data_IF_713788141173
#
_entry.id   IF_713788141173
#
_cell.length_a   1.000
_cell.length_b   1.000
_cell.length_c   1.000
_cell.angle_alpha   90.00
_cell.angle_beta   90.00
_cell.angle_gamma   90.00
#
_symmetry.space_group_name_H-M   'P 1'
#
loop_
_entity.id
_entity.type
_entity.pdbx_description
1 polymer ?
#
# COMPACT_ATOMS: atom_id res chain seq x y z
N UNK A 1 18.81 57.74 -48.99
CA UNK A 1 18.83 58.70 -50.21
C UNK A 1 17.56 59.49 -50.06
N UNK A 2 17.64 61.07 -50.03
CA UNK A 2 16.66 62.04 -49.74
C UNK A 2 15.89 62.10 -50.89
N UNK A 3 14.72 60.97 -51.35
CA UNK A 3 13.86 60.87 -51.93
C UNK A 3 13.52 62.61 -51.94
N UNK A 4 13.11 62.85 -53.44
CA UNK A 4 12.99 63.93 -54.09
C UNK A 4 11.38 64.73 -53.31
N UNK A 5 12.59 66.04 -52.12
CA UNK A 5 11.79 66.90 -51.66
C UNK A 5 10.97 67.90 -52.73
N UNK A 6 9.46 67.14 -53.08
CA UNK A 6 8.33 67.33 -54.10
C UNK A 6 8.58 69.17 -55.01
N UNK A 7 9.19 68.61 -56.28
CA UNK A 7 9.30 69.81 -57.09
C UNK A 7 8.19 70.55 -57.58
N UNK A 8 7.00 69.65 -56.54
CA UNK A 8 5.60 70.69 -56.05
C UNK A 8 5.67 72.07 -55.42
N UNK A 9 6.83 71.44 -54.34
CA UNK A 9 7.13 72.46 -53.67
C UNK A 9 7.46 73.81 -53.90
N UNK A 10 8.51 73.96 -55.10
CA UNK A 10 9.31 74.73 -55.75
C UNK A 10 8.14 75.00 -56.65
N UNK A 11 7.18 74.22 -57.37
CA UNK A 11 6.17 75.18 -58.53
C UNK A 11 5.15 75.80 -57.57
N UNK A 12 4.83 75.25 -56.44
CA UNK A 12 4.07 76.28 -55.17
C UNK A 12 4.40 77.03 -55.59
N UNK A 13 5.77 77.14 -54.80
CA UNK A 13 6.30 78.73 -54.06
C UNK A 13 6.48 79.36 -55.09
N UNK A 14 7.02 79.08 -56.53
CA UNK A 14 6.88 79.95 -57.79
C UNK A 14 5.47 80.36 -58.26
N UNK A 15 4.21 80.04 -58.18
CA UNK A 15 2.98 80.39 -58.45
C UNK A 15 2.67 81.29 -56.90
N UNK A 16 2.99 81.13 -55.61
CA UNK A 16 2.67 82.00 -54.95
C UNK A 16 3.70 83.41 -54.87
N UNK A 17 4.63 83.40 -55.76
CA UNK A 17 5.76 84.49 -55.54
C UNK A 17 4.88 85.24 -57.04
N UNK A 18 4.50 84.09 -57.91
CA UNK A 18 3.95 85.02 -58.73
C UNK A 18 2.59 86.02 -58.74
N UNK A 19 1.78 85.37 -57.90
CA UNK A 19 0.30 85.77 -57.18
C UNK A 19 0.83 87.08 -56.35
N UNK A 20 2.14 87.12 -55.43
CA UNK A 20 2.26 88.08 -54.82
C UNK A 20 2.95 89.29 -55.89
N UNK A 21 4.00 89.02 -56.79
CA UNK A 21 4.31 89.95 -57.74
C UNK A 21 3.13 90.70 -58.34
N UNK A 22 2.20 89.83 -59.06
CA UNK A 22 1.23 90.56 -59.59
C UNK A 22 -0.05 91.32 -58.40
N UNK A 23 -0.09 90.98 -56.99
CA UNK A 23 -0.76 92.10 -56.13
C UNK A 23 0.04 93.17 -55.97
N UNK A 24 1.14 93.01 -56.04
CA UNK A 24 2.25 94.42 -56.23
C UNK A 24 1.87 95.05 -57.32
N UNK A 25 1.83 94.52 -58.48
CA UNK A 25 1.45 95.22 -59.70
C UNK A 25 0.12 95.71 -59.99
N UNK A 26 -0.58 94.99 -59.50
CA UNK A 26 -2.10 95.78 -59.26
C UNK A 26 -2.25 96.78 -58.52
N UNK A 27 -1.10 96.87 -57.03
CA UNK A 27 -1.71 98.20 -56.07
C UNK A 27 -0.56 99.37 -56.84
N UNK A 28 0.42 99.14 -57.42
CA UNK A 28 1.03 99.83 -58.49
C UNK A 28 0.16 100.64 -59.21
N UNK A 29 -0.53 99.94 -59.96
CA UNK A 29 -1.93 100.49 -61.14
C UNK A 29 -2.69 101.01 -60.14
N UNK A 30 -3.28 100.66 -59.48
CA UNK A 30 -3.76 101.74 -58.08
C UNK A 30 -3.55 102.99 -57.77
N UNK A 31 -2.10 102.66 -57.52
CA UNK A 31 -1.46 104.17 -57.06
C UNK A 31 -1.45 105.42 -58.34
N UNK A 32 -1.02 104.70 -59.21
CA UNK A 32 -0.95 106.20 -60.42
C UNK A 32 -2.16 106.29 -60.88
N UNK A 33 -2.81 105.16 -61.38
CA UNK A 33 -4.40 104.99 -62.12
C UNK A 33 -5.77 105.43 -61.63
N UNK A 34 -5.58 105.65 -60.04
CA UNK A 34 -6.71 105.68 -59.42
C UNK A 34 -7.86 104.82 -58.89
N UNK A 35 -8.49 104.78 -58.50
CA UNK A 35 -10.06 103.38 -58.12
C UNK A 35 -10.57 103.38 -59.70
N UNK A 36 -10.94 104.23 -60.33
CA UNK A 36 -11.47 104.40 -61.83
C UNK A 36 -10.66 103.61 -63.09
N UNK A 37 -9.43 103.73 -62.26
CA UNK A 37 -8.17 102.46 -63.82
C UNK A 37 -8.97 101.02 -64.35
N UNK A 38 -8.59 100.40 -65.07
CA UNK A 38 -9.08 99.10 -65.65
C UNK A 38 -7.83 98.89 -66.00
N UNK A 39 -7.32 97.68 -65.69
CA UNK A 39 -6.43 96.79 -66.17
C UNK A 39 -6.80 95.86 -67.27
N UNK A 40 -6.18 95.28 -68.39
CA UNK A 40 -6.23 94.74 -68.72
C UNK A 40 -5.61 93.27 -68.57
N UNK A 41 -6.13 92.13 -68.02
CA UNK A 41 -5.94 91.03 -67.88
C UNK A 41 -5.62 90.51 -68.67
N UNK A 42 -6.36 90.06 -69.88
CA UNK A 42 -6.03 89.19 -71.10
C UNK A 42 -4.59 89.75 -72.31
N UNK A 43 -4.34 90.78 -72.08
CA UNK A 43 -3.30 91.29 -72.68
C UNK A 43 -2.03 90.44 -73.38
N UNK A 44 -1.82 89.38 -73.00
CA UNK A 44 -0.75 88.72 -72.60
C UNK A 44 -1.06 87.38 -73.80
N UNK A 45 -2.61 86.94 -73.88
CA UNK A 45 -3.30 86.48 -75.07
C UNK A 45 -3.68 86.94 -76.19
N UNK A 46 -4.14 88.25 -76.01
CA UNK A 46 -4.40 89.39 -77.28
C UNK A 46 -5.72 89.48 -76.97
N UNK A 47 -6.71 88.72 -76.06
CA UNK A 47 -7.93 89.61 -75.91
C UNK A 47 -7.87 90.61 -75.04
N UNK A 48 -9.41 91.74 -74.99
CA UNK A 48 -9.16 92.78 -74.02
C UNK A 48 -10.43 92.21 -73.22
N UNK A 49 -9.93 91.98 -71.79
CA UNK A 49 -10.62 92.13 -70.68
C UNK A 49 -10.07 93.22 -69.69
N UNK A 50 -11.05 93.64 -69.61
CA UNK A 50 -10.80 95.07 -68.49
C UNK A 50 -11.89 94.97 -67.15
N UNK A 51 -10.79 94.66 -66.05
CA UNK A 51 -11.52 94.89 -64.70
C UNK A 51 -11.23 96.29 -63.81
N UNK A 52 -11.94 96.72 -63.28
CA UNK A 52 -11.62 97.54 -62.23
C UNK A 52 -10.51 97.23 -61.41
N UNK A 53 -9.53 98.03 -61.49
CA UNK A 53 -8.18 97.99 -60.01
C UNK A 53 -8.74 97.30 -59.00
N UNK A 54 -9.38 97.73 -58.79
CA UNK A 54 -9.64 97.56 -57.07
C UNK A 54 -10.57 96.31 -57.04
N UNK A 55 -11.25 95.24 -58.01
CA UNK A 55 -11.55 93.95 -57.92
C UNK A 55 -10.61 93.05 -58.28
N UNK A 56 -9.74 93.60 -58.74
CA UNK A 56 -8.44 92.85 -59.20
C UNK A 56 -7.13 92.66 -57.65
N UNK A 57 -7.27 93.87 -56.91
CA UNK A 57 -6.05 93.62 -55.96
C UNK A 57 -6.79 93.07 -54.70
N UNK A 58 -8.07 92.85 -54.71
CA UNK A 58 -8.95 92.23 -53.76
C UNK A 58 -9.05 90.69 -54.18
N UNK A 59 -9.04 90.46 -55.32
CA UNK A 59 -8.86 89.26 -56.01
C UNK A 59 -7.63 88.32 -55.66
N UNK A 60 -7.28 89.10 -56.54
CA UNK A 60 -4.92 88.95 -56.82
C UNK A 60 -4.40 88.45 -54.78
N UNK A 61 -5.26 89.25 -53.60
CA UNK A 61 -4.71 89.08 -52.38
C UNK A 61 -5.58 88.42 -51.88
N UNK A 62 -6.61 88.05 -52.10
CA UNK A 62 -7.25 86.88 -51.58
C UNK A 62 -6.93 85.58 -51.63
N UNK A 63 -6.26 85.67 -53.17
CA UNK A 63 -5.50 84.22 -53.56
C UNK A 63 -4.33 84.05 -52.95
N UNK A 64 -3.30 85.09 -52.92
CA UNK A 64 -2.33 84.98 -52.51
C UNK A 64 -2.51 84.12 -50.69
N UNK A 65 -3.56 85.10 -50.14
CA UNK A 65 -3.38 84.61 -48.60
C UNK A 65 -4.15 83.30 -48.47
N UNK A 66 -4.74 82.72 -49.37
CA UNK A 66 -5.37 81.27 -49.44
C UNK A 66 -3.84 80.29 -49.57
N UNK A 67 -3.35 81.03 -50.85
CA UNK A 67 -2.17 79.62 -51.23
C UNK A 67 -1.09 79.48 -50.50
N UNK A 68 -1.22 80.55 -49.52
CA UNK A 68 -0.08 80.84 -48.51
C UNK A 68 -0.12 79.66 -47.58
N UNK A 69 -1.43 79.90 -47.01
CA UNK A 69 -1.92 79.34 -46.10
C UNK A 69 -1.93 77.61 -45.93
N UNK A 70 -2.11 77.52 -47.20
CA UNK A 70 -2.27 75.98 -47.24
C UNK A 70 -0.54 75.79 -47.31
N UNK A 71 0.35 76.25 -47.96
CA UNK A 71 1.50 75.91 -47.68
C UNK A 71 2.16 75.88 -46.70
N UNK A 72 1.90 77.18 -45.61
CA UNK A 72 2.60 77.07 -44.06
C UNK A 72 1.94 75.74 -43.85
N UNK A 73 0.80 75.36 -43.68
CA UNK A 73 -0.04 74.15 -43.09
C UNK A 73 0.61 72.90 -43.81
N UNK A 74 1.24 72.75 -44.87
CA UNK A 74 1.74 71.66 -45.45
C UNK A 74 3.31 71.27 -44.94
N UNK A 75 3.88 72.55 -44.87
CA UNK A 75 4.81 72.68 -44.40
C UNK A 75 5.33 72.31 -42.60
N UNK A 76 4.00 73.10 -42.14
CA UNK A 76 4.26 72.47 -40.31
C UNK A 76 3.64 70.94 -40.38
N UNK A 77 2.80 70.20 -41.22
CA UNK A 77 2.49 68.84 -41.03
C UNK A 77 3.67 67.96 -41.14
N UNK A 78 4.65 68.70 -42.44
CA UNK A 78 5.73 67.64 -42.86
C UNK A 78 7.09 67.54 -41.97
N UNK A 79 7.07 68.86 -40.71
CA UNK A 79 7.69 69.44 -39.81
C UNK A 79 7.50 68.43 -38.90
N UNK A 80 6.53 67.95 -38.42
CA UNK A 80 6.04 67.25 -37.60
C UNK A 80 6.09 65.78 -37.30
N UNK A 81 5.84 65.77 -38.33
CA UNK A 81 5.92 63.81 -38.64
C UNK A 81 7.45 63.12 -38.57
N UNK A 82 8.42 63.75 -39.53
CA UNK A 82 9.16 63.58 -39.75
C UNK A 82 10.14 63.24 -38.33
N UNK A 83 10.16 64.61 -37.95
CA UNK A 83 10.96 64.52 -36.53
C UNK A 83 10.89 64.08 -35.34
N UNK A 84 9.49 63.57 -35.21
CA UNK A 84 8.32 62.51 -33.65
C UNK A 84 9.40 60.81 -34.28
N UNK A 85 8.78 60.41 -35.76
CA UNK A 85 8.69 59.37 -36.15
C UNK A 85 10.24 58.91 -36.16
N UNK A 86 10.92 59.87 -36.15
CA UNK A 86 12.80 58.90 -35.76
C UNK A 86 13.13 59.30 -34.45
N UNK A 87 12.79 59.53 -33.51
CA UNK A 87 12.94 60.06 -32.30
C UNK A 87 12.12 58.54 -31.71
N UNK A 88 10.90 58.17 -32.38
CA UNK A 88 10.58 57.45 -31.48
C UNK A 88 11.37 55.54 -32.10
N UNK A 89 11.79 56.05 -33.40
CA UNK A 89 12.05 54.47 -33.99
C UNK A 89 13.22 54.47 -33.41
N UNK A 90 14.56 55.62 -33.22
CA UNK A 90 15.66 55.32 -32.63
C UNK A 90 15.61 54.78 -31.05
N UNK A 91 14.15 55.22 -30.21
CA UNK A 91 13.81 54.67 -28.49
C UNK A 91 13.49 53.43 -28.60
N UNK A 92 12.95 53.07 -29.78
CA UNK A 92 12.39 51.37 -30.05
C UNK A 92 13.94 50.47 -30.16
N UNK A 93 13.98 51.15 -31.00
CA UNK A 93 15.69 50.36 -31.57
C UNK A 93 16.53 50.15 -30.56
N UNK A 94 17.27 51.26 -29.65
CA UNK A 94 17.94 51.18 -28.18
C UNK A 94 17.56 49.99 -27.00
N UNK A 95 16.01 50.30 -27.07
CA UNK A 95 15.42 49.62 -26.51
C UNK A 95 15.19 47.66 -26.60
N UNK A 96 15.11 47.96 -28.25
CA UNK A 96 14.96 46.31 -28.52
C UNK A 96 16.58 45.53 -28.29
N UNK A 97 17.39 46.43 -28.71
CA UNK A 97 18.48 46.40 -28.69
C UNK A 97 19.05 46.51 -27.14
N UNK A 98 18.73 46.46 -26.22
CA UNK A 98 19.09 46.31 -24.74
C UNK A 98 18.35 45.28 -24.10
N UNK A 99 16.70 45.37 -24.44
CA UNK A 99 16.39 43.80 -24.46
C UNK A 99 16.60 42.51 -25.12
N UNK A 100 17.26 42.61 -26.00
CA UNK A 100 17.85 41.35 -26.54
C UNK A 100 19.49 40.82 -25.88
N UNK A 101 19.76 42.04 -25.34
CA UNK A 101 21.37 41.42 -24.73
C UNK A 101 20.74 41.18 -23.29
N UNK A 102 19.79 41.62 -22.61
CA UNK A 102 19.48 41.41 -21.46
C UNK A 102 19.00 39.68 -21.66
N UNK A 103 18.16 39.17 -22.84
CA UNK A 103 17.69 38.26 -22.87
C UNK A 103 18.40 37.10 -22.56
N UNK A 104 19.81 37.15 -23.46
CA UNK A 104 20.78 36.53 -24.33
C UNK A 104 21.57 36.18 -22.49
N UNK A 105 21.52 37.08 -21.99
CA UNK A 105 22.65 36.79 -20.56
C UNK A 105 21.82 35.88 -19.71
N UNK A 106 20.03 36.46 -19.90
CA UNK A 106 19.58 35.35 -18.97
C UNK A 106 19.48 33.83 -19.27
N UNK A 107 19.21 33.41 -21.10
CA UNK A 107 19.44 32.29 -21.87
C UNK A 107 20.55 31.65 -21.20
N UNK A 108 21.36 32.05 -21.54
CA UNK A 108 23.02 31.79 -21.62
C UNK A 108 23.30 30.88 -20.23
N UNK A 109 22.63 31.79 -18.81
CA UNK A 109 22.77 31.71 -17.58
C UNK A 109 22.20 30.51 -16.80
N UNK A 110 20.76 30.82 -17.62
CA UNK A 110 20.06 29.97 -17.26
C UNK A 110 20.67 28.07 -17.67
N UNK A 111 20.61 28.43 -19.24
CA UNK A 111 21.38 27.16 -19.69
C UNK A 111 22.70 26.30 -19.14
N UNK A 112 23.46 27.50 -18.69
CA UNK A 112 24.74 27.24 -17.69
C UNK A 112 24.57 25.82 -16.67
N UNK A 113 23.31 27.12 -15.78
CA UNK A 113 22.78 26.10 -14.36
C UNK A 113 22.47 24.68 -14.89
N UNK A 114 21.53 24.66 -16.31
CA UNK A 114 20.73 23.13 -16.36
C UNK A 114 22.01 22.29 -16.62
N UNK A 115 22.94 22.76 -17.70
CA UNK A 115 24.50 21.68 -17.55
C UNK A 115 24.61 21.37 -16.74
N UNK A 116 25.14 22.16 -15.29
CA UNK A 116 25.57 22.49 -14.56
C UNK A 116 24.39 20.61 -13.56
N UNK A 117 23.50 21.25 -13.33
CA UNK A 117 22.36 20.32 -12.91
C UNK A 117 22.30 19.08 -13.47
N UNK A 118 22.32 18.67 -14.97
CA UNK A 118 22.44 17.82 -15.32
C UNK A 118 23.69 16.92 -15.26
N UNK A 119 24.58 17.72 -14.81
CA UNK A 119 25.71 17.01 -14.58
C UNK A 119 26.03 16.38 -13.10
N UNK A 120 25.02 16.95 -12.11
CA UNK A 120 25.20 16.22 -11.00
C UNK A 120 23.83 15.63 -10.47
N UNK A 121 23.04 15.51 -11.27
CA UNK A 121 22.22 14.75 -11.74
C UNK A 121 22.75 13.12 -12.20
N UNK A 122 23.32 13.24 -13.44
CA UNK A 122 24.28 12.20 -13.51
C UNK A 122 25.43 11.63 -12.71
N UNK A 123 26.14 12.07 -11.93
CA UNK A 123 26.92 11.68 -10.62
C UNK A 123 26.14 11.51 -9.41
N UNK A 124 24.91 12.15 -9.13
CA UNK A 124 24.25 11.23 -8.45
C UNK A 124 23.65 9.83 -8.71
N UNK A 125 22.98 9.50 -10.05
CA UNK A 125 22.50 8.23 -10.56
C UNK A 125 23.99 7.48 -10.19
N UNK A 126 25.21 7.72 -10.82
CA UNK A 126 26.10 7.12 -10.57
C UNK A 126 26.77 6.13 -9.02
N UNK A 127 26.18 7.40 -7.92
CA UNK A 127 26.67 6.85 -6.34
C UNK A 127 25.32 5.64 -6.41
N UNK A 128 24.08 6.65 -6.76
CA UNK A 128 22.86 5.60 -6.52
C UNK A 128 22.98 3.74 -7.18
N UNK A 129 23.58 3.87 -8.25
CA UNK A 129 23.83 2.74 -8.94
C UNK A 129 24.58 1.78 -8.18
N UNK A 130 25.81 2.41 -7.58
CA UNK A 130 26.97 1.97 -6.97
C UNK A 130 26.30 1.30 -5.71
N UNK A 131 25.62 1.97 -5.03
CA UNK A 131 25.33 1.55 -3.69
C UNK A 131 23.69 0.44 -3.20
N UNK A 132 23.25 0.32 -5.18
CA UNK A 132 22.56 -0.51 -5.05
C UNK A 132 22.98 -1.92 -5.59
N UNK A 133 24.58 -1.59 -6.18
CA UNK A 133 25.07 -2.79 -6.16
C UNK A 133 25.65 -3.68 -5.19
N UNK A 134 25.63 -2.75 -4.11
CA UNK A 134 26.65 -2.79 -2.81
C UNK A 134 25.41 -3.64 -1.91
N UNK A 135 24.40 -2.91 -1.84
CA UNK A 135 23.39 -3.36 -0.98
C UNK A 135 22.53 -4.71 -1.54
N UNK A 136 22.70 -5.07 -2.97
CA UNK A 136 22.39 -5.99 -3.88
C UNK A 136 23.19 -7.46 -2.71
N UNK A 137 24.80 -7.01 -2.93
CA UNK A 137 25.41 -7.86 -2.30
C UNK A 137 25.40 -8.59 -1.21
N UNK A 138 24.83 -7.20 -0.66
CA UNK A 138 24.86 -7.53 1.24
C UNK A 138 23.31 -7.80 1.14
N UNK A 139 22.27 -8.18 0.61
CA UNK A 139 20.71 -9.12 0.46
C UNK A 139 21.08 -10.44 0.17
N UNK A 140 21.83 -10.64 -1.01
CA UNK A 140 22.54 -12.17 -1.21
C UNK A 140 23.97 -12.75 -0.08
N UNK A 141 24.31 -12.25 0.58
CA UNK A 141 25.22 -12.70 1.86
C UNK A 141 24.08 -13.00 2.71
N UNK A 142 23.50 -12.22 3.13
CA UNK A 142 22.11 -12.38 4.45
C UNK A 142 20.85 -13.58 3.47
N UNK A 143 20.58 -13.54 2.82
CA UNK A 143 19.75 -15.07 1.92
C UNK A 143 20.66 -15.82 2.45
N UNK A 144 22.01 -16.32 1.58
CA UNK A 144 22.52 -17.18 2.25
C UNK A 144 23.21 -17.67 3.60
N UNK A 145 23.09 -16.74 4.65
CA UNK A 145 23.14 -17.30 6.10
C UNK A 145 21.89 -17.77 6.23
N UNK A 146 20.91 -17.20 5.37
CA UNK A 146 19.14 -17.73 5.82
C UNK A 146 19.29 -18.93 5.55
N UNK A 147 19.52 -19.55 4.29
CA UNK A 147 19.59 -20.50 4.11
C UNK A 147 20.26 -21.66 4.48
N UNK A 148 21.80 -21.05 5.27
CA UNK A 148 22.17 -22.08 6.02
C UNK A 148 21.39 -22.70 7.48
N UNK A 149 20.77 -21.43 7.86
CA UNK A 149 19.98 -21.32 8.93
C UNK A 149 18.99 -22.18 9.15
N UNK A 150 18.47 -22.14 8.15
CA UNK A 150 17.01 -22.90 7.50
C UNK A 150 17.65 -24.55 7.36
N UNK A 151 18.45 -25.25 6.97
CA UNK A 151 19.08 -25.98 6.68
C UNK A 151 19.08 -26.64 7.81
N UNK A 152 20.04 -26.11 9.00
CA UNK A 152 20.21 -26.66 10.62
C UNK A 152 18.44 -26.70 11.42
N UNK A 153 18.12 -25.81 11.19
CA UNK A 153 16.16 -26.02 11.65
C UNK A 153 15.81 -27.52 10.97
N UNK A 154 15.75 -27.76 9.98
CA UNK A 154 15.22 -29.01 9.22
C UNK A 154 15.82 -30.12 9.79
N UNK A 155 17.07 -30.20 10.22
CA UNK A 155 17.65 -31.24 10.67
C UNK A 155 17.50 -31.62 11.76
N UNK A 156 17.13 -30.51 12.70
CA UNK A 156 16.60 -30.32 14.01
C UNK A 156 15.46 -30.81 14.01
N UNK A 157 14.35 -30.79 13.44
CA UNK A 157 12.71 -31.03 12.88
C UNK A 157 12.88 -32.61 12.81
N UNK A 158 14.43 -33.21 12.75
CA UNK A 158 14.22 -34.39 12.16
C UNK A 158 14.46 -35.23 13.04
N UNK A 159 15.54 -34.85 13.98
CA UNK A 159 16.01 -36.00 15.20
C UNK A 159 14.78 -35.49 16.09
N UNK A 160 14.35 -34.56 16.67
CA UNK A 160 12.99 -34.27 17.20
C UNK A 160 12.16 -35.28 16.97
N UNK A 161 11.59 -35.24 15.75
CA UNK A 161 10.45 -36.27 15.08
C UNK A 161 11.37 -37.66 15.85
N UNK A 162 12.73 -38.22 15.33
CA UNK A 162 12.98 -39.14 15.80
C UNK A 162 12.91 -39.50 17.19
N UNK A 163 13.55 -38.78 18.13
CA UNK A 163 13.40 -39.04 19.52
C UNK A 163 11.72 -38.81 19.85
N UNK A 164 11.27 -38.52 18.96
CA UNK A 164 9.01 -38.68 20.03
C UNK A 164 9.06 -39.97 19.69
N UNK A 165 9.56 -40.34 18.20
CA UNK A 165 8.93 -41.85 18.18
C UNK A 165 9.42 -42.45 19.51
N UNK A 166 11.12 -42.57 19.66
CA UNK A 166 11.67 -43.35 20.74
C UNK A 166 10.99 -43.05 22.04
N UNK A 167 10.37 -41.93 22.08
CA UNK A 167 9.52 -41.40 23.43
C UNK A 167 8.38 -42.21 23.62
N UNK A 168 7.33 -42.49 22.42
CA UNK A 168 6.19 -42.90 22.37
C UNK A 168 6.43 -44.88 22.40
N UNK A 169 7.57 -45.47 21.84
CA UNK A 169 7.85 -46.22 21.86
C UNK A 169 8.66 -47.14 23.31
N UNK A 170 9.11 -46.31 24.09
CA UNK A 170 9.10 -46.33 25.67
C UNK A 170 8.26 -46.59 26.78
N UNK A 171 7.39 -45.10 25.77
CA UNK A 171 6.36 -45.11 26.75
C UNK A 171 5.52 -46.51 26.54
N UNK A 172 5.25 -46.62 25.52
CA UNK A 172 4.72 -48.00 24.88
C UNK A 172 4.96 -49.40 25.74
N UNK A 173 6.40 -49.62 26.26
CA UNK A 173 7.11 -50.53 26.98
C UNK A 173 6.89 -50.28 28.40
N UNK A 174 7.10 -48.91 29.33
CA UNK A 174 7.19 -48.50 30.33
C UNK A 174 5.27 -48.52 30.69
N UNK A 175 4.25 -48.11 30.17
CA UNK A 175 2.83 -47.87 30.49
C UNK A 175 2.44 -49.77 30.64
N UNK A 176 2.30 -50.35 31.83
CA UNK A 176 1.54 -51.15 31.89
C UNK A 176 0.18 -51.27 31.35
N UNK A 177 0.25 -52.36 30.42
CA UNK A 177 -0.66 -52.28 29.70
C UNK A 177 -2.28 -53.06 30.75
N UNK A 178 -3.24 -52.95 30.59
CA UNK A 178 -4.48 -53.44 31.80
C UNK A 178 -4.68 -54.43 30.86
N UNK A 179 -5.11 -55.56 32.11
CA UNK A 179 -5.45 -57.06 31.57
C UNK A 179 -6.62 -56.88 30.66
N UNK A 180 -7.72 -56.37 31.34
CA UNK A 180 -8.59 -55.93 30.22
C UNK A 180 -9.38 -54.40 29.76
N UNK A 181 -9.44 -54.28 28.65
CA UNK A 181 -9.86 -52.91 27.80
C UNK A 181 -11.46 -52.99 27.77
N UNK A 182 -12.20 -52.04 27.61
CA UNK A 182 -13.75 -51.49 27.69
C UNK A 182 -14.25 -52.22 26.32
N UNK A 183 -13.24 -52.65 25.28
CA UNK A 183 -13.61 -53.43 24.41
C UNK A 183 -13.34 -55.00 24.26
N UNK A 184 -12.72 -55.44 25.68
CA UNK A 184 -12.37 -56.93 25.68
C UNK A 184 -13.42 -57.25 25.77
N UNK A 185 -13.87 -58.94 25.44
CA UNK A 185 -14.60 -59.59 25.75
C UNK A 185 -14.96 -60.13 26.91
N UNK A 186 -16.12 -60.48 27.34
CA UNK A 186 -16.84 -60.51 28.61
C UNK A 186 -16.07 -62.03 28.94
N UNK A 187 -16.07 -62.98 28.46
CA UNK A 187 -14.94 -64.24 28.59
C UNK A 187 -13.64 -63.94 29.07
N UNK A 188 -13.20 -63.24 29.44
CA UNK A 188 -11.72 -63.02 29.90
C UNK A 188 -11.81 -62.12 31.28
N UNK A 189 -12.60 -62.05 31.42
CA UNK A 189 -13.02 -61.49 33.20
C UNK A 189 -13.11 -62.96 34.17
N UNK A 190 -12.12 -63.22 34.70
CA UNK A 190 -12.07 -64.12 35.25
C UNK A 190 -12.95 -64.50 36.34
N UNK A 191 -14.19 -65.45 36.04
CA UNK A 191 -14.92 -65.90 36.74
C UNK A 191 -16.16 -66.21 35.81
N UNK A 192 -15.55 -65.71 34.90
CA UNK A 192 -17.05 -65.87 33.31
C UNK A 192 -16.42 -67.02 32.78
N UNK A 193 -16.81 -68.35 33.06
CA UNK A 193 -17.23 -69.12 32.29
C UNK A 193 -17.61 -69.48 30.59
N UNK A 194 -18.01 -70.27 30.02
CA UNK A 194 -18.80 -69.82 29.10
C UNK A 194 -20.28 -69.85 29.30
N UNK A 195 -20.67 -70.44 29.84
CA UNK A 195 -22.01 -70.46 30.68
C UNK A 195 -22.80 -69.13 30.94
N UNK A 196 -21.85 -68.15 31.26
CA UNK A 196 -21.93 -66.92 31.76
C UNK A 196 -21.97 -66.03 30.84
N UNK A 197 -21.38 -66.27 30.09
CA UNK A 197 -20.76 -65.73 29.01
C UNK A 197 -21.86 -65.59 28.12
N UNK A 198 -22.57 -66.92 27.64
CA UNK A 198 -23.79 -66.99 26.58
C UNK A 198 -24.90 -66.53 27.04
N UNK A 199 -24.86 -66.48 28.65
CA UNK A 199 -26.69 -65.92 29.15
C UNK A 199 -25.94 -64.21 29.37
N UNK A 200 -25.01 -63.94 29.50
CA UNK A 200 -24.91 -62.43 29.46
C UNK A 200 -24.66 -62.03 27.99
N UNK A 201 -23.97 -62.42 27.06
CA UNK A 201 -24.70 -62.38 25.63
C UNK A 201 -26.08 -62.00 25.03
N UNK A 202 -26.77 -63.31 25.40
CA UNK A 202 -28.42 -63.64 25.25
C UNK A 202 -29.02 -62.06 25.52
N UNK A 203 -28.09 -61.80 27.25
CA UNK A 203 -29.07 -60.20 27.39
C UNK A 203 -28.30 -59.25 26.78
N UNK A 204 -27.56 -59.03 25.73
CA UNK A 204 -26.84 -57.77 25.04
C UNK A 204 -25.54 -57.28 24.94
N UNK A 205 -24.83 -58.06 26.90
CA UNK A 205 -23.95 -57.63 27.07
C UNK A 205 -22.77 -58.21 26.57
N UNK A 206 -22.00 -58.04 25.44
CA UNK A 206 -21.19 -58.51 24.33
C UNK A 206 -19.39 -58.16 24.91
N UNK A 207 -19.24 -56.77 25.71
CA UNK A 207 -18.14 -55.90 25.89
C UNK A 207 -17.94 -55.27 27.39
N UNK A 208 -16.67 -55.50 27.84
CA UNK A 208 -16.56 -55.00 29.66
C UNK A 208 -17.44 -54.39 29.53
N UNK A 209 -16.97 -52.65 28.89
CA UNK A 209 -17.71 -51.28 28.69
C UNK A 209 -19.20 -51.69 29.38
N UNK A 210 -19.92 -52.37 28.15
CA UNK A 210 -21.33 -52.34 29.08
C UNK A 210 -21.68 -53.07 30.02
N UNK A 211 -20.80 -54.09 30.48
CA UNK A 211 -21.31 -54.73 31.45
C UNK A 211 -20.70 -53.61 32.86
N UNK A 212 -19.76 -53.01 32.57
CA UNK A 212 -19.78 -51.96 33.64
C UNK A 212 -20.67 -50.92 34.01
N UNK A 213 -21.47 -50.12 32.39
CA UNK A 213 -22.37 -49.19 32.88
C UNK A 213 -23.81 -49.63 33.33
N UNK A 214 -23.65 -50.92 33.02
CA UNK A 214 -25.40 -51.60 32.98
C UNK A 214 -25.73 -51.71 34.83
N UNK A 215 -26.64 -51.62 35.22
CA UNK A 215 -26.81 -51.45 36.84
C UNK A 215 -26.86 -52.84 37.04
N UNK A 216 -26.11 -53.47 38.02
CA UNK A 216 -26.41 -55.25 38.25
C UNK A 216 -27.49 -55.83 37.95
N UNK A 217 -28.37 -54.99 38.92
CA UNK A 217 -30.34 -55.49 39.09
C UNK A 217 -30.64 -55.99 37.93
N UNK A 218 -30.49 -54.53 36.36
CA UNK A 218 -31.17 -54.46 35.50
C UNK A 218 -30.56 -56.24 34.69
N UNK A 219 -28.98 -56.24 35.07
CA UNK A 219 -28.32 -57.81 34.42
C UNK A 219 -28.92 -58.94 35.57
N UNK A 220 -29.18 -58.89 36.12
CA UNK A 220 -29.65 -60.05 36.75
C UNK A 220 -30.98 -60.28 36.57
N UNK A 221 -32.00 -59.39 36.58
CA UNK A 221 -33.31 -59.78 35.78
C UNK A 221 -33.27 -59.64 34.35
N UNK A 222 -32.27 -59.91 33.78
CA UNK A 222 -32.03 -60.69 32.02
C UNK A 222 -31.41 -61.66 32.41
N UNK A 223 -30.48 -62.11 32.84
CA UNK A 223 -30.12 -63.34 33.30
C UNK A 223 -30.52 -64.23 34.25
N UNK A 224 -30.25 -65.28 34.72
CA UNK A 224 -30.31 -66.33 35.88
C UNK A 224 -29.73 -65.99 36.89
N UNK A 225 -28.61 -64.99 36.65
CA UNK A 225 -27.70 -64.83 37.55
C UNK A 225 -28.13 -63.87 39.01
N UNK A 226 -27.77 -63.75 40.28
CA UNK A 226 -27.76 -63.24 41.51
C UNK A 226 -26.97 -61.59 41.24
N UNK A 227 -27.33 -60.94 42.08
CA UNK A 227 -27.00 -59.89 41.71
C UNK A 227 -25.79 -59.52 42.34
N UNK A 228 -25.82 -60.31 43.03
CA UNK A 228 -24.39 -60.48 43.76
C UNK A 228 -23.27 -61.07 43.28
N UNK A 229 -23.39 -61.80 42.59
CA UNK A 229 -22.58 -62.76 41.27
C UNK A 229 -21.97 -61.41 40.17
N UNK A 230 -23.36 -60.72 39.43
CA UNK A 230 -23.18 -59.85 38.84
C UNK A 230 -21.98 -58.96 39.36
N UNK A 231 -22.71 -58.22 40.70
CA UNK A 231 -21.27 -57.03 41.52
C UNK A 231 -20.04 -57.79 41.13
N UNK A 232 -20.06 -58.76 41.57
CA UNK A 232 -18.49 -59.38 41.88
C UNK A 232 -17.79 -59.01 40.27
N UNK A 233 -18.94 -60.06 39.32
CA UNK A 233 -18.24 -59.71 38.23
C UNK A 233 -17.99 -58.74 37.67
N UNK A 234 -18.82 -57.45 37.76
CA UNK A 234 -18.40 -56.20 37.73
C UNK A 234 -17.13 -55.67 38.26
N UNK A 235 -17.03 -55.83 39.31
CA UNK A 235 -16.42 -55.43 39.95
C UNK A 235 -14.46 -56.43 40.00
N UNK A 236 -14.43 -57.48 39.38
CA UNK A 236 -13.29 -58.27 38.55
C UNK A 236 -13.10 -57.33 37.42
N UNK A 237 -13.53 -57.08 36.89
CA UNK A 237 -13.72 -56.61 35.83
C UNK A 237 -13.14 -55.17 36.17
N UNK A 238 -13.87 -54.08 36.67
CA UNK A 238 -13.39 -53.34 36.53
C UNK A 238 -11.56 -52.92 37.49
N UNK A 239 -11.67 -53.90 38.44
CA UNK A 239 -9.95 -53.95 38.76
C UNK A 239 -8.96 -54.74 37.51
N UNK A 240 -9.72 -55.44 36.74
CA UNK A 240 -8.85 -56.04 35.99
C UNK A 240 -8.75 -55.08 34.77
N UNK A 241 -9.01 -54.10 34.44
CA UNK A 241 -9.03 -52.64 33.65
C UNK A 241 -7.74 -51.67 34.58
N UNK A 242 -7.41 -52.01 35.18
CA UNK A 242 -6.38 -51.32 36.46
C UNK A 242 -4.90 -52.17 35.82
N UNK A 243 -3.66 -51.42 35.64
CA UNK A 243 -2.94 -51.62 34.65
C UNK A 243 -1.96 -52.52 36.06
N UNK A 244 -0.97 -53.41 35.60
CA UNK A 244 -0.48 -54.52 36.39
C UNK A 244 -1.19 -55.31 37.60
N UNK A 245 -2.33 -55.38 37.62
CA UNK A 245 -3.64 -56.17 37.84
C UNK A 245 -3.34 -57.07 37.24
N UNK A 246 -3.60 -58.30 37.65
CA UNK A 246 -3.73 -59.60 36.87
C UNK A 246 -4.72 -60.38 37.60
N UNK A 247 -5.25 -61.86 37.27
CA UNK A 247 -6.65 -62.29 38.07
C UNK A 247 -6.30 -62.44 39.50
N UNK A 248 -4.89 -63.09 39.97
CA UNK A 248 -4.73 -63.19 40.93
C UNK A 248 -5.02 -62.38 42.07
N UNK A 249 -4.18 -61.24 41.47
CA UNK A 249 -4.09 -59.79 42.20
C UNK A 249 -5.13 -59.37 42.82
N UNK A 250 -6.23 -59.65 41.81
CA UNK A 250 -7.89 -59.29 41.57
C UNK A 250 -8.90 -59.86 42.82
N UNK A 251 -8.56 -61.23 42.59
CA UNK A 251 -8.81 -62.10 43.65
C UNK A 251 -8.32 -61.76 45.14
N UNK A 252 -7.00 -61.28 44.87
CA UNK A 252 -6.33 -61.42 46.44
C UNK A 252 -7.42 -59.87 46.55
N UNK A 253 -7.13 -58.62 46.06
CA UNK A 253 -8.03 -57.40 46.63
C UNK A 253 -9.47 -57.62 46.33
N UNK A 254 -10.74 -58.03 45.97
CA UNK A 254 -11.52 -58.82 46.61
C UNK A 254 -11.94 -59.69 47.92
N UNK A 255 -11.03 -60.65 48.08
CA UNK A 255 -10.93 -61.46 49.31
C UNK A 255 -10.16 -60.07 50.71
N UNK A 256 -9.73 -59.32 50.31
CA UNK A 256 -9.14 -58.23 51.03
C UNK A 256 -10.41 -56.99 51.49
N UNK A 257 -11.39 -57.16 51.04
CA UNK A 257 -12.91 -56.46 50.82
C UNK A 257 -12.84 -55.20 50.02
N UNK A 258 -11.83 -55.47 48.86
CA UNK A 258 -11.79 -54.27 47.37
C UNK A 258 -12.61 -55.00 46.38
N UNK A 259 -13.85 -54.45 46.44
CA UNK A 259 -14.71 -55.11 45.22
C UNK A 259 -15.16 -54.42 44.02
N UNK A 260 -14.40 -53.13 44.41
CA UNK A 260 -14.41 -51.74 42.96
C UNK A 260 -13.29 -51.38 42.39
N UNK A 261 -13.16 -50.99 41.44
CA UNK A 261 -11.66 -49.85 41.00
C UNK A 261 -12.25 -48.27 41.73
N UNK A 262 -13.37 -48.03 42.20
CA UNK A 262 -13.62 -46.88 42.66
C UNK A 262 -13.39 -47.13 44.92
N UNK A 263 -13.53 -48.22 45.09
CA UNK A 263 -13.37 -48.75 46.30
C UNK A 263 -11.68 -48.69 47.00
N UNK A 264 -10.95 -49.39 45.34
CA UNK A 264 -9.73 -49.03 45.68
C UNK A 264 -9.07 -47.94 45.15
N UNK A 265 -9.58 -46.90 44.39
CA UNK A 265 -9.07 -45.68 44.42
C UNK A 265 -9.19 -44.56 46.30
N UNK A 266 -9.91 -45.04 46.88
CA UNK A 266 -10.43 -44.48 48.17
C UNK A 266 -9.71 -45.15 49.51
N UNK A 267 -8.90 -46.01 49.10
CA UNK A 267 -8.00 -46.63 50.02
C UNK A 267 -6.73 -45.70 50.60
N UNK A 268 -6.49 -46.14 51.23
CA UNK A 268 -5.18 -45.76 52.14
C UNK A 268 -4.16 -46.76 51.35
N UNK A 269 -2.84 -47.03 50.85
CA UNK A 269 -2.08 -47.94 50.57
C UNK A 269 -1.27 -48.75 51.47
N UNK A 270 -0.91 -48.11 53.07
CA UNK A 270 -0.26 -48.78 53.73
C UNK A 270 -1.37 -49.78 54.40
N UNK A 271 -3.03 -49.67 55.15
CA UNK A 271 -3.58 -50.43 55.56
C UNK A 271 -4.37 -51.30 54.73
N UNK A 272 -4.40 -50.99 53.38
CA UNK A 272 -4.90 -51.77 52.16
C UNK A 272 -3.71 -53.27 52.31
N UNK A 273 -2.60 -53.03 52.46
CA UNK A 273 -1.52 -53.56 52.23
C UNK A 273 -1.15 -54.80 52.92
N UNK A 274 -1.40 -54.21 54.37
CA UNK A 274 -1.47 -55.40 55.51
C UNK A 274 -3.03 -56.00 55.62
N UNK A 275 -4.06 -55.79 55.23
CA UNK A 275 -4.53 -56.82 54.56
C UNK A 275 -4.80 -57.24 53.88
N UNK A 276 -4.32 -57.10 52.88
CA UNK A 276 -4.10 -58.37 51.53
C UNK A 276 -3.18 -58.67 51.94
N UNK A 277 -1.96 -58.48 52.97
CA UNK A 277 -0.55 -59.47 53.17
C UNK A 277 -1.49 -60.88 54.03
N UNK A 278 -2.11 -60.66 55.30
CA UNK A 278 -3.05 -61.34 55.80
C UNK A 278 -3.98 -62.41 55.15
N UNK A 279 -4.62 -61.68 53.95
CA UNK A 279 -5.53 -62.70 53.41
C UNK A 279 -4.40 -63.80 52.45
N UNK A 280 -3.09 -63.61 51.86
CA UNK A 280 -2.20 -64.26 51.00
C UNK A 280 -1.56 -65.26 51.51
N UNK A 281 -1.51 -65.55 53.00
CA UNK A 281 -0.97 -66.53 53.43
C UNK A 281 0.07 -67.11 52.60
N UNK A 282 1.39 -66.59 52.44
CA UNK A 282 2.52 -66.69 51.83
C UNK A 282 2.13 -67.33 50.21
N UNK A 283 1.19 -66.35 49.06
CA UNK A 283 1.58 -66.50 48.13
C UNK A 283 2.19 -65.78 47.21
N UNK A 284 2.79 -66.24 46.50
CA UNK A 284 4.21 -65.49 45.70
C UNK A 284 3.55 -64.61 45.22
N UNK A 285 1.96 -64.04 44.72
CA UNK A 285 1.04 -63.62 44.04
C UNK A 285 0.92 -62.14 44.88
N UNK A 286 1.50 -62.04 46.28
CA UNK A 286 1.59 -61.58 47.47
C UNK A 286 1.76 -59.41 46.58
N UNK A 287 1.57 -58.72 46.17
CA UNK A 287 2.18 -57.40 45.75
C UNK A 287 2.61 -56.88 46.84
N UNK A 288 3.45 -55.94 46.43
CA UNK A 288 4.37 -55.23 47.05
C UNK A 288 3.40 -53.93 47.66
N UNK A 289 4.19 -53.10 48.11
CA UNK A 289 3.66 -51.54 48.52
C UNK A 289 3.57 -50.56 47.72
N UNK A 290 4.65 -50.70 46.52
CA UNK A 290 5.07 -49.75 45.58
C UNK A 290 3.84 -50.02 44.82
N UNK A 291 3.51 -51.19 43.97
CA UNK A 291 2.54 -52.21 43.60
C UNK A 291 1.09 -51.70 43.75
N UNK A 292 0.95 -51.83 45.19
CA UNK A 292 -0.44 -51.45 45.99
C UNK A 292 -0.61 -50.04 45.76
N UNK A 293 0.13 -49.30 46.04
CA UNK A 293 0.26 -47.44 45.80
C UNK A 293 0.13 -47.06 44.51
N UNK A 294 0.73 -47.96 43.05
CA UNK A 294 0.53 -47.68 41.93
C UNK A 294 -1.11 -48.04 41.42
N UNK A 295 -1.21 -48.89 42.16
CA UNK A 295 -2.82 -49.71 41.57
C UNK A 295 -3.78 -48.61 42.48
N UNK A 296 -3.98 -47.55 43.27
CA UNK A 296 -4.77 -46.98 44.01
C UNK A 296 -4.67 -45.58 43.31
N UNK A 297 -3.22 -45.16 42.72
CA UNK A 297 -3.16 -44.20 41.94
C UNK A 297 -3.86 -44.53 40.19
N UNK A 298 -3.42 -45.56 40.58
CA UNK A 298 -4.16 -45.77 38.78
C UNK A 298 -5.54 -46.11 38.84
N UNK A 299 -6.19 -46.44 39.29
CA UNK A 299 -7.78 -46.45 39.69
C UNK A 299 -8.15 -44.94 40.25
N UNK A 300 -7.42 -43.72 40.42
CA UNK A 300 -8.09 -42.61 40.46
C UNK A 300 -7.77 -41.51 39.35
N UNK A 301 -6.81 -41.73 38.23
CA UNK A 301 -6.64 -41.62 37.21
C UNK A 301 -7.39 -42.83 35.86
N UNK A 302 -8.17 -43.46 36.17
CA UNK A 302 -9.12 -44.11 35.58
C UNK A 302 -10.25 -43.48 35.99
N UNK A 303 -10.59 -43.45 37.31
CA UNK A 303 -12.08 -43.13 37.65
C UNK A 303 -12.50 -41.79 37.27
N UNK A 304 -11.33 -40.74 37.38
CA UNK A 304 -11.90 -39.34 36.45
C UNK A 304 -12.00 -39.02 34.72
N UNK A 305 -12.25 -40.12 34.48
CA UNK A 305 -12.16 -40.47 33.24
C UNK A 305 -13.73 -40.47 32.41
N UNK A 306 -14.23 -41.63 33.52
CA UNK A 306 -15.75 -41.73 33.43
C UNK A 306 -16.52 -41.02 34.03
N UNK A 307 -16.74 -40.39 34.70
CA UNK A 307 -17.43 -39.17 35.55
C UNK A 307 -16.77 -38.23 35.06
#
# INVERSE_FOLDING_TARGET
>A
MPESVSGWIWIFGAIVFLLCSNAVYALVELAIGGPQATINILSLIGETYDVSVTTYVVTSMLAAATFFGVLCSLFIRKLTVETAAAKISDAIESKLQHNQGQLEKVVTKRFANLSMNDFKITEHLKHIKIQLEENQGRIEKTDNARNKYNRTIEKQIITLKEMKRKIEKIESQLTPKPHLTSRSNIQEISGVGDKIADELKTAGITTVEKLIIEEPAVIAQRTKLSDSKIEKIQGTAQLLMIPRINENKAKLLQKAGITSANKLASQNPIPLFKKIANVAKNSDDTPTLEEITSYIKSARSNFTAFN
#
